data_IF_733620445664
#
_entry.id   IF_733620445664
#
_cell.length_a   1.000
_cell.length_b   1.000
_cell.length_c   1.000
_cell.angle_alpha   90.00
_cell.angle_beta   90.00
_cell.angle_gamma   90.00
#
_symmetry.space_group_name_H-M   'P 1'
#
loop_
_entity.id
_entity.type
_entity.pdbx_description
1 polymer ?
#
# COMPACT_ATOMS: atom_id res chain seq x y z
N UNK A 1 -29.04 -47.04 1.55
CA UNK A 1 -28.52 -46.06 1.09
C UNK A 1 -26.55 -47.05 1.07
N UNK A 2 -26.11 -47.47 -0.26
CA UNK A 2 -25.10 -47.75 -0.11
C UNK A 2 -23.89 -47.21 0.56
N UNK A 3 -22.85 -47.79 1.58
CA UNK A 3 -22.00 -47.08 2.43
C UNK A 3 -21.22 -46.48 1.18
N UNK A 4 -20.82 -46.64 -0.47
CA UNK A 4 -19.89 -45.76 -1.00
C UNK A 4 -20.77 -44.73 -1.62
N UNK A 5 -22.12 -44.55 -1.62
CA UNK A 5 -22.95 -43.29 -2.08
C UNK A 5 -22.94 -42.13 -0.61
N UNK A 6 -22.68 -42.95 0.71
CA UNK A 6 -22.31 -42.05 1.65
C UNK A 6 -20.80 -41.60 1.82
N UNK A 7 -20.24 -42.04 1.47
CA UNK A 7 -18.87 -41.42 1.41
C UNK A 7 -18.65 -40.55 0.31
N UNK A 8 -19.09 -41.01 -0.90
CA UNK A 8 -18.81 -39.58 -2.25
C UNK A 8 -19.88 -38.57 -1.55
N UNK A 9 -20.89 -38.41 -1.03
CA UNK A 9 -21.24 -37.59 -0.30
C UNK A 9 -21.02 -36.84 0.71
N UNK A 10 -19.96 -37.37 1.58
CA UNK A 10 -19.05 -36.84 2.73
C UNK A 10 -17.91 -36.19 2.25
N UNK A 11 -17.36 -36.95 0.85
CA UNK A 11 -16.24 -36.37 0.41
C UNK A 11 -16.60 -34.99 -0.33
N UNK A 12 -17.71 -35.41 -1.20
CA UNK A 12 -18.14 -33.78 -1.74
C UNK A 12 -18.41 -33.11 -0.74
N UNK A 13 -19.40 -32.89 0.17
CA UNK A 13 -19.33 -31.84 1.61
C UNK A 13 -18.30 -31.22 2.03
N UNK A 14 -17.09 -32.21 2.28
CA UNK A 14 -15.67 -31.84 2.55
C UNK A 14 -14.95 -30.59 1.42
N UNK A 15 -15.23 -30.96 0.41
CA UNK A 15 -14.53 -30.38 -0.85
C UNK A 15 -15.57 -29.10 -0.68
N UNK A 16 -16.76 -29.06 -0.21
CA UNK A 16 -17.40 -27.57 -0.57
C UNK A 16 -17.31 -26.89 0.31
N UNK A 17 -16.77 -27.41 1.45
CA UNK A 17 -16.65 -26.64 2.66
C UNK A 17 -15.00 -25.82 2.93
N UNK A 18 -14.20 -26.67 2.09
CA UNK A 18 -12.72 -26.25 2.30
C UNK A 18 -13.07 -24.39 1.11
N UNK A 19 -13.85 -24.60 -0.13
CA UNK A 19 -13.76 -23.54 -0.77
C UNK A 19 -14.02 -22.07 -0.26
N UNK A 20 -14.86 -22.60 0.80
CA UNK A 20 -15.63 -21.31 1.37
C UNK A 20 -13.91 -20.36 2.36
N UNK A 21 -13.21 -21.28 2.77
CA UNK A 21 -12.24 -20.26 3.43
C UNK A 21 -11.47 -19.81 2.92
N UNK A 22 -11.51 -19.97 1.34
CA UNK A 22 -10.13 -19.13 0.59
C UNK A 22 -11.32 -17.80 0.15
N UNK A 23 -12.28 -17.99 -0.29
CA UNK A 23 -12.86 -16.35 -0.29
C UNK A 23 -12.89 -15.43 0.71
N UNK A 24 -13.36 -15.89 1.93
CA UNK A 24 -13.29 -15.04 3.00
C UNK A 24 -12.13 -14.52 3.46
N UNK A 25 -10.98 -15.12 2.64
CA UNK A 25 -9.89 -14.21 2.89
C UNK A 25 -9.28 -12.75 3.03
N UNK A 26 -9.02 -12.05 4.28
CA UNK A 26 -9.47 -10.58 4.11
C UNK A 26 -8.31 -10.18 3.40
N UNK A 27 -8.88 -9.57 2.22
CA UNK A 27 -7.79 -8.92 1.64
C UNK A 27 -6.99 -7.98 2.20
N UNK A 28 -5.25 -8.07 2.02
CA UNK A 28 -4.87 -6.56 2.93
C UNK A 28 -5.84 -5.44 2.61
N UNK A 29 -5.84 -4.45 3.05
CA UNK A 29 -6.09 -3.25 2.79
C UNK A 29 -5.37 -2.59 1.97
N UNK A 30 -5.32 -1.91 0.92
CA UNK A 30 -4.97 -1.36 0.24
C UNK A 30 -4.15 0.35 0.58
N UNK A 31 -2.71 0.17 0.89
CA UNK A 31 -2.36 1.27 0.69
C UNK A 31 -2.09 2.29 0.02
N UNK A 32 -2.92 3.45 0.66
CA UNK A 32 -3.13 4.97 -0.50
C UNK A 32 -1.70 5.99 -0.50
N UNK A 33 -1.24 6.44 -1.02
CA UNK A 33 -0.17 7.49 -1.58
C UNK A 33 -1.17 8.64 -1.86
N UNK A 34 -1.18 10.12 -1.06
CA UNK A 34 -1.15 11.28 -1.56
C UNK A 34 -0.29 11.23 -3.26
N UNK A 35 -1.00 11.99 -4.35
CA UNK A 35 -0.26 12.11 -5.18
C UNK A 35 -0.88 12.88 -5.83
N UNK A 36 -0.27 14.54 -6.39
CA UNK A 36 -0.62 15.30 -6.71
C UNK A 36 -0.12 16.60 -7.17
N UNK A 37 -0.59 17.41 -7.27
CA UNK A 37 -0.14 19.02 -7.78
C UNK A 37 0.95 19.76 -6.70
N UNK A 38 -0.32 19.34 -5.40
CA UNK A 38 0.69 20.24 -4.13
C UNK A 38 1.54 19.03 -3.52
N UNK A 39 2.80 19.22 -3.79
CA UNK A 39 3.51 17.99 -3.03
C UNK A 39 4.07 19.10 -2.10
N UNK A 40 4.19 18.53 -0.58
CA UNK A 40 5.11 19.54 0.48
C UNK A 40 6.43 19.19 0.09
N UNK A 41 7.19 20.26 1.33
CA UNK A 41 8.68 20.02 1.31
C UNK A 41 8.37 19.57 2.87
N UNK A 42 10.05 19.27 3.16
CA UNK A 42 10.27 18.58 4.23
C UNK A 42 10.10 19.82 5.43
N UNK A 43 10.55 20.68 5.30
CA UNK A 43 9.93 22.04 6.02
C UNK A 43 8.39 21.82 6.82
N UNK A 44 7.61 22.32 5.57
CA UNK A 44 6.26 21.88 5.46
C UNK A 44 5.15 20.69 6.66
N UNK A 45 6.06 19.58 6.19
CA UNK A 45 5.71 18.32 6.60
C UNK A 45 5.71 18.54 8.23
N UNK A 46 7.04 19.20 8.68
CA UNK A 46 7.59 18.98 10.03
C UNK A 46 6.34 20.10 10.77
N UNK A 47 6.18 21.04 10.07
CA UNK A 47 5.38 22.13 10.50
C UNK A 47 3.98 21.62 11.06
N UNK A 48 3.19 20.67 9.84
CA UNK A 48 2.04 20.37 9.98
C UNK A 48 1.35 18.51 10.19
N UNK A 49 2.98 18.04 10.52
CA UNK A 49 2.20 16.20 10.27
C UNK A 49 1.33 16.07 10.92
N UNK A 50 0.83 16.91 12.23
CA UNK A 50 -0.15 16.01 12.82
C UNK A 50 -1.89 16.17 12.59
N UNK A 51 -1.71 17.01 11.59
CA UNK A 51 -2.65 17.40 10.52
C UNK A 51 -3.05 16.55 9.21
N UNK A 52 -1.58 16.09 8.71
CA UNK A 52 -1.31 15.09 7.42
C UNK A 52 -1.95 14.56 7.67
N UNK A 53 -1.37 13.43 8.95
CA UNK A 53 -1.95 12.14 9.63
C UNK A 53 -3.66 12.37 9.75
N UNK A 54 -4.31 12.83 9.88
CA UNK A 54 -5.83 12.74 9.86
C UNK A 54 -6.32 12.69 8.33
N UNK A 55 -5.44 12.50 7.59
CA UNK A 55 -6.05 12.41 5.82
C UNK A 55 -6.19 11.09 5.92
N UNK A 56 -6.90 10.86 4.72
CA UNK A 56 -7.50 9.24 4.41
C UNK A 56 -5.87 8.66 3.55
N UNK A 57 -4.51 9.14 3.44
CA UNK A 57 -3.57 8.65 3.24
C UNK A 57 -2.40 7.92 3.97
N UNK A 58 -1.98 6.92 3.96
CA UNK A 58 -1.26 5.99 4.60
C UNK A 58 0.44 6.57 4.37
N UNK A 59 0.26 7.65 3.52
CA UNK A 59 1.83 8.02 3.16
C UNK A 59 1.44 9.18 2.00
N UNK A 60 2.71 10.00 1.79
CA UNK A 60 3.01 11.08 0.87
C UNK A 60 3.68 11.20 0.33
N UNK A 61 4.00 11.70 -0.89
CA UNK A 61 4.87 11.85 -1.83
C UNK A 61 4.98 13.44 -1.65
N UNK A 62 6.69 13.50 -1.26
CA UNK A 62 7.15 14.85 -1.11
C UNK A 62 8.68 15.51 -1.83
N UNK A 63 8.46 16.58 -2.21
CA UNK A 63 9.98 17.20 -2.59
C UNK A 63 10.86 17.35 -2.05
N UNK A 64 12.35 17.58 -2.45
CA UNK A 64 13.18 18.09 -1.48
C UNK A 64 13.91 19.18 -2.20
N UNK A 65 14.49 20.13 -1.90
CA UNK A 65 14.72 21.37 -2.04
C UNK A 65 15.98 21.21 -2.89
N UNK A 66 15.81 21.99 -3.99
CA UNK A 66 16.98 21.64 -5.06
C UNK A 66 17.72 20.41 -6.01
N UNK A 67 16.48 19.23 -5.65
CA UNK A 67 16.70 18.14 -6.17
C UNK A 67 15.13 17.73 -6.99
N UNK A 68 14.79 18.42 -7.37
CA UNK A 68 13.26 18.58 -7.45
C UNK A 68 13.00 18.45 -9.20
N UNK A 69 13.97 18.77 -10.10
CA UNK A 69 14.11 18.95 -11.39
C UNK A 69 14.91 17.59 -11.95
N UNK A 70 13.13 17.20 -12.54
CA UNK A 70 13.41 15.66 -13.23
C UNK A 70 14.22 15.95 -14.77
N UNK A 71 14.40 17.03 -15.04
CA UNK A 71 15.23 17.19 -16.32
C UNK A 71 16.68 17.42 -15.78
N UNK A 72 17.05 18.17 -14.85
CA UNK A 72 18.38 18.17 -14.75
C UNK A 72 19.32 17.06 -14.73
N UNK A 73 20.29 16.88 -15.94
CA UNK A 73 20.78 15.89 -16.28
C UNK A 73 22.20 16.16 -15.66
N UNK A 74 22.57 17.52 -14.67
CA UNK A 74 23.51 17.35 -13.94
C UNK A 74 24.43 16.49 -13.01
N UNK A 75 25.20 15.88 -12.95
CA UNK A 75 25.82 15.05 -11.83
C UNK A 75 25.26 16.13 -10.59
N UNK A 76 24.70 15.08 -9.67
CA UNK A 76 24.80 15.53 -8.26
C UNK A 76 25.95 15.97 -7.51
N UNK A 77 26.46 17.40 -7.07
CA UNK A 77 27.46 17.09 -6.12
C UNK A 77 27.65 16.70 -4.82
N UNK A 78 28.80 16.23 -4.71
CA UNK A 78 28.21 15.06 -3.19
C UNK A 78 28.34 16.55 -1.97
N UNK A 79 29.02 17.79 -2.26
CA UNK A 79 29.32 18.57 -0.92
C UNK A 79 27.63 18.79 -0.74
N UNK A 80 26.89 19.01 -1.95
CA UNK A 80 25.72 19.59 -1.93
C UNK A 80 24.10 18.36 -1.09
N UNK A 81 24.71 17.65 -1.00
CA UNK A 81 24.16 16.25 -0.59
C UNK A 81 24.21 15.81 1.13
N UNK A 82 25.03 16.98 1.78
CA UNK A 82 25.27 16.94 2.83
C UNK A 82 23.90 17.33 3.89
N UNK A 83 23.04 16.68 5.18
CA UNK A 83 22.22 17.15 5.68
C UNK A 83 22.15 18.75 6.05
#
# INVERSE_FOLDING_TARGET
>A
MSKKHFLLSLSSLIILLFQVNALSQQRTKKKIVEYGWDVPYPDFMRDNIREMEKRPFEGIIFRTKGFDHIFDTRPWKKEKLQP
#
